data_IF_195869534991
#
_entry.id   IF_195869534991
#
_cell.length_a   1.000
_cell.length_b   1.000
_cell.length_c   1.000
_cell.angle_alpha   90.00
_cell.angle_beta   90.00
_cell.angle_gamma   90.00
#
_symmetry.space_group_name_H-M   'P 1'
#
loop_
_entity.id
_entity.type
_entity.pdbx_description
1 polymer ?
#
# COMPACT_ATOMS: atom_id res chain seq x y z
N UNK A 1 -22.66 -17.90 -25.73
CA UNK A 1 -20.93 -17.61 -25.60
C UNK A 1 -20.47 -18.32 -24.48
N UNK A 2 -19.32 -19.49 -24.81
CA UNK A 2 -18.28 -19.97 -23.54
C UNK A 2 -18.29 -18.66 -22.98
N UNK A 3 -17.60 -19.53 -21.28
CA UNK A 3 -17.00 -18.22 -20.61
C UNK A 3 -16.01 -19.52 -20.17
N UNK A 4 -15.34 -20.08 -20.29
CA UNK A 4 -14.64 -21.47 -19.66
C UNK A 4 -13.55 -20.59 -20.73
N UNK A 5 -11.88 -19.88 -19.94
CA UNK A 5 -10.89 -19.63 -20.53
C UNK A 5 -10.04 -18.57 -20.26
N UNK A 6 -10.29 -17.92 -18.82
CA UNK A 6 -9.35 -17.19 -18.49
C UNK A 6 -7.92 -17.64 -17.49
N UNK A 7 -6.88 -17.83 -18.17
CA UNK A 7 -5.70 -17.80 -17.49
C UNK A 7 -5.43 -17.51 -16.05
N UNK A 8 -5.51 -17.93 -15.09
CA UNK A 8 -5.16 -17.81 -13.93
C UNK A 8 -4.10 -17.17 -13.14
N UNK A 9 -3.34 -16.55 -14.65
CA UNK A 9 -2.61 -15.02 -14.44
C UNK A 9 -3.03 -14.30 -14.66
N UNK A 10 -4.21 -13.85 -15.05
CA UNK A 10 -4.54 -12.57 -14.92
C UNK A 10 -5.89 -12.23 -14.08
N UNK A 11 -5.98 -13.31 -13.01
CA UNK A 11 -6.48 -13.27 -11.63
C UNK A 11 -5.82 -12.24 -11.03
N UNK A 12 -4.55 -12.11 -10.82
CA UNK A 12 -3.73 -11.38 -9.90
C UNK A 12 -3.51 -10.09 -10.65
N UNK A 13 -3.61 -9.69 -11.99
CA UNK A 13 -3.81 -8.39 -12.62
C UNK A 13 -5.46 -7.47 -12.29
N UNK A 14 -6.16 -8.05 -12.01
CA UNK A 14 -7.34 -7.64 -11.83
C UNK A 14 -7.79 -7.22 -9.96
N UNK A 15 -7.29 -8.27 -9.27
CA UNK A 15 -7.36 -8.04 -7.90
C UNK A 15 -7.28 -6.80 -7.43
N UNK A 16 -5.27 -6.83 -7.66
CA UNK A 16 -4.59 -6.28 -7.59
C UNK A 16 -4.70 -4.37 -7.69
N UNK A 17 -4.95 -3.97 -9.07
CA UNK A 17 -5.47 -2.75 -9.43
C UNK A 17 -6.56 -2.33 -9.21
N UNK A 18 -7.53 -2.84 -8.69
CA UNK A 18 -8.80 -1.74 -8.84
C UNK A 18 -9.47 -1.44 -7.25
N UNK A 19 -8.62 -1.88 -6.02
CA UNK A 19 -9.00 -1.52 -4.94
C UNK A 19 -10.53 -1.53 -4.60
N UNK A 20 -11.04 -3.01 -4.49
CA UNK A 20 -12.43 -3.22 -4.44
C UNK A 20 -12.83 -2.70 -2.89
N UNK A 21 -14.16 -1.75 -2.64
CA UNK A 21 -13.94 -1.23 -1.51
C UNK A 21 -14.14 -2.03 -0.64
N UNK A 22 -13.94 -1.92 0.09
CA UNK A 22 -13.95 -3.11 1.77
C UNK A 22 -15.11 -3.29 2.06
N UNK A 23 -16.33 -2.46 1.75
CA UNK A 23 -17.50 -2.36 1.81
C UNK A 23 -18.41 -3.48 0.78
N UNK A 24 -17.92 -4.21 0.23
CA UNK A 24 -18.30 -5.27 -0.45
C UNK A 24 -18.57 -6.71 0.60
N UNK A 25 -18.18 -6.83 1.55
CA UNK A 25 -18.10 -7.37 2.81
C UNK A 25 -19.68 -6.54 4.12
N UNK A 26 -20.34 -6.91 3.83
CA UNK A 26 -21.50 -6.44 4.32
C UNK A 26 -21.53 -7.50 4.84
N UNK A 27 -21.00 -7.22 6.30
CA UNK A 27 -21.04 -8.76 7.30
C UNK A 27 -20.09 -9.11 9.06
N UNK A 28 -19.36 -7.48 8.51
CA UNK A 28 -18.50 -7.84 9.91
C UNK A 28 -19.90 -7.16 10.81
N UNK A 29 -20.56 -8.33 11.34
CA UNK A 29 -20.98 -8.06 12.71
C UNK A 29 -20.59 -7.40 13.53
N UNK A 30 -20.90 -5.98 13.96
CA UNK A 30 -20.31 -5.22 15.16
C UNK A 30 -20.36 -6.30 16.49
N UNK A 31 -18.81 -7.16 16.52
CA UNK A 31 -18.64 -6.99 17.94
C UNK A 31 -18.42 -6.17 18.89
N UNK A 32 -19.11 -5.99 20.06
CA UNK A 32 -18.90 -4.16 20.72
C UNK A 32 -17.92 -4.68 21.49
N UNK A 33 -16.94 -5.56 21.40
CA UNK A 33 -15.74 -5.59 22.47
C UNK A 33 -14.51 -5.10 21.24
N UNK A 34 -15.15 -4.76 20.23
CA UNK A 34 -14.26 -3.84 19.72
C UNK A 34 -14.44 -2.46 19.14
N UNK A 35 -15.00 -1.70 20.38
CA UNK A 35 -15.74 -0.72 20.62
C UNK A 35 -14.45 0.77 20.76
N UNK A 36 -12.96 0.26 20.01
CA UNK A 36 -12.55 1.17 19.53
C UNK A 36 -11.99 1.61 18.26
N UNK A 37 -11.97 1.33 17.31
CA UNK A 37 -11.96 1.48 16.29
C UNK A 37 -12.07 3.17 15.35
N UNK A 38 -12.27 3.86 16.38
CA UNK A 38 -11.55 5.30 15.41
C UNK A 38 -10.53 5.75 15.97
N UNK A 39 -9.52 5.10 15.78
CA UNK A 39 -8.08 5.86 15.79
C UNK A 39 -7.58 5.35 14.64
N UNK A 40 -6.31 6.25 14.53
CA UNK A 40 -4.91 5.79 13.47
C UNK A 40 -4.92 4.17 12.84
N UNK A 41 -4.56 4.45 11.54
CA UNK A 41 -4.49 3.00 11.26
C UNK A 41 -2.89 2.97 10.76
N UNK A 42 -2.29 2.03 10.83
CA UNK A 42 -0.92 1.76 10.02
C UNK A 42 -1.16 0.69 9.17
N UNK A 43 -0.42 1.03 7.51
CA UNK A 43 -0.44 0.33 6.67
C UNK A 43 0.41 -0.63 6.39
N UNK A 44 1.12 -1.50 6.30
CA UNK A 44 2.05 -2.06 6.38
C UNK A 44 1.92 -3.04 4.94
N UNK A 45 3.18 -2.28 4.15
CA UNK A 45 3.17 -3.04 2.89
C UNK A 45 4.63 -4.52 2.77
N UNK A 46 4.42 -5.37 2.54
CA UNK A 46 5.58 -6.33 2.26
C UNK A 46 5.64 -6.87 0.87
N UNK A 47 6.70 -6.05 0.23
CA UNK A 47 7.17 -6.23 -1.01
C UNK A 47 7.94 -7.87 -1.59
N UNK A 48 7.14 -8.62 -2.67
CA UNK A 48 8.90 -9.51 -3.21
C UNK A 48 8.94 -8.14 -4.23
N UNK A 49 9.99 -8.26 -4.86
CA UNK A 49 10.89 -7.19 -5.67
C UNK A 49 11.86 -8.13 -6.94
N UNK A 50 11.92 -7.63 -7.92
CA UNK A 50 13.17 -8.08 -8.75
C UNK A 50 14.24 -7.34 -8.32
N UNK A 51 15.46 -8.88 -8.01
CA UNK A 51 16.35 -8.32 -7.14
C UNK A 51 17.61 -7.67 -8.43
N UNK A 52 17.72 -7.54 -9.47
CA UNK A 52 18.07 -7.21 -10.59
C UNK A 52 17.12 -5.87 -10.69
N UNK A 53 16.36 -5.33 -10.32
CA UNK A 53 15.44 -4.18 -10.81
C UNK A 53 15.47 -3.28 -9.34
N UNK A 54 16.40 -3.45 -8.85
CA UNK A 54 16.24 -2.37 -7.38
C UNK A 54 16.23 -1.01 -7.79
N UNK A 55 17.38 -0.69 -8.44
CA UNK A 55 17.28 1.21 -8.33
C UNK A 55 15.87 1.31 -9.01
N UNK A 56 14.84 0.50 -10.26
CA UNK A 56 13.24 1.15 -10.73
C UNK A 56 12.25 0.90 -9.05
N UNK A 57 12.86 0.02 -8.21
CA UNK A 57 12.01 0.02 -6.94
C UNK A 57 12.56 1.43 -5.90
N UNK A 58 13.35 1.25 -5.85
CA UNK A 58 13.61 2.45 -5.01
C UNK A 58 13.50 4.13 -5.57
N UNK A 59 13.25 4.25 -7.14
CA UNK A 59 12.68 5.75 -8.02
C UNK A 59 11.07 5.20 -7.59
N UNK A 60 10.40 4.48 -7.46
CA UNK A 60 8.95 3.93 -7.52
C UNK A 60 8.63 4.20 -5.91
N UNK A 61 9.69 3.77 -4.65
CA UNK A 61 9.57 4.26 -3.40
C UNK A 61 10.05 5.63 -2.93
N UNK A 62 10.36 6.05 -3.47
CA UNK A 62 10.87 7.85 -3.68
C UNK A 62 9.48 8.40 -3.70
N UNK A 63 9.02 7.85 -4.83
CA UNK A 63 7.60 8.49 -5.33
C UNK A 63 6.29 8.65 -4.21
N UNK A 64 6.29 7.72 -3.94
CA UNK A 64 5.35 6.93 -2.68
C UNK A 64 5.67 7.39 -1.15
N UNK A 65 6.53 7.92 -1.23
CA UNK A 65 7.14 9.06 0.01
C UNK A 65 6.49 10.21 -0.01
N UNK A 66 6.67 11.25 -1.19
CA UNK A 66 5.92 12.21 -1.59
C UNK A 66 4.47 12.21 -1.61
N UNK A 67 4.12 11.38 -2.61
CA UNK A 67 2.64 11.08 -2.59
C UNK A 67 1.64 10.58 -1.45
N UNK A 68 1.94 9.84 -0.88
CA UNK A 68 1.60 9.55 0.92
C UNK A 68 0.99 10.92 1.75
N UNK A 69 2.21 11.53 1.87
CA UNK A 69 2.18 13.13 2.66
C UNK A 69 1.45 13.79 2.14
N UNK A 70 1.43 13.81 0.79
CA UNK A 70 0.55 14.88 0.07
C UNK A 70 -1.27 14.46 0.37
N UNK A 71 -1.02 13.19 0.21
CA UNK A 71 -2.84 13.03 0.48
C UNK A 71 -2.94 12.72 2.01
N UNK A 72 -2.34 13.35 2.97
CA UNK A 72 -2.72 13.38 4.12
C UNK A 72 -2.28 11.99 5.26
N UNK A 73 -1.39 11.18 4.45
CA UNK A 73 -0.77 10.55 5.63
C UNK A 73 0.01 10.75 5.65
N UNK A 74 1.04 9.31 6.82
CA UNK A 74 2.40 9.91 7.17
C UNK A 74 2.87 8.55 6.76
N UNK A 75 4.04 8.99 5.96
CA UNK A 75 5.00 7.87 5.78
C UNK A 75 6.22 7.72 6.48
N UNK A 76 6.50 6.14 7.01
CA UNK A 76 7.63 6.36 7.98
C UNK A 76 8.58 5.34 7.88
N UNK A 77 9.00 4.83 6.14
CA UNK A 77 10.13 4.72 5.60
C UNK A 77 9.43 3.46 4.49
N UNK A 78 10.83 3.43 3.64
CA UNK A 78 10.55 2.27 2.70
C UNK A 78 12.09 1.31 3.03
N UNK A 79 11.79 0.41 3.38
CA UNK A 79 13.17 -0.45 3.92
C UNK A 79 12.92 -1.29 2.60
N UNK A 80 14.40 -0.65 2.25
CA UNK A 80 15.31 -1.90 0.81
C UNK A 80 15.36 -3.37 1.79
N UNK A 81 15.97 -4.48 0.82
CA UNK A 81 16.97 -5.00 1.14
C UNK A 81 18.32 -4.80 2.12
N UNK A 82 18.70 -5.13 2.74
CA UNK A 82 20.33 -5.08 3.42
C UNK A 82 21.02 -6.30 3.64
N UNK A 83 20.94 -6.41 4.61
CA UNK A 83 21.12 -8.16 5.57
C UNK A 83 19.76 -8.89 5.79
N UNK A 84 19.90 -10.45 5.01
CA UNK A 84 18.50 -10.99 5.26
C UNK A 84 18.09 -11.41 3.96
N UNK A 85 16.95 -11.02 3.07
CA UNK A 85 16.32 -11.46 2.30
C UNK A 85 16.90 -10.53 0.92
N UNK A 86 17.50 -11.09 -0.12
CA UNK A 86 17.78 -10.00 -0.95
C UNK A 86 16.96 -9.40 -1.65
N UNK A 87 15.52 -10.04 -1.77
CA UNK A 87 14.43 -9.56 -2.28
C UNK A 87 13.18 -8.91 -1.98
N UNK A 88 13.02 -9.06 -0.16
CA UNK A 88 12.12 -8.11 0.24
C UNK A 88 12.14 -6.85 0.90
N UNK A 89 11.42 -6.17 0.40
CA UNK A 89 11.12 -4.62 0.63
C UNK A 89 10.20 -4.24 1.70
N UNK A 90 9.90 -3.13 2.61
CA UNK A 90 8.89 -2.87 3.32
C UNK A 90 8.37 -1.33 3.34
N UNK A 91 7.06 -0.88 2.93
CA UNK A 91 6.21 0.24 3.43
C UNK A 91 6.06 0.57 4.45
N UNK A 92 5.64 1.28 5.23
CA UNK A 92 4.71 1.56 6.72
C UNK A 92 4.73 2.98 6.30
N UNK A 93 3.12 3.08 6.45
CA UNK A 93 2.39 4.68 6.52
C UNK A 93 1.40 4.84 7.42
N UNK A 94 0.75 5.63 7.50
CA UNK A 94 -0.42 6.11 8.52
C UNK A 94 -1.52 6.65 8.39
N UNK A 95 -2.68 6.41 8.29
CA UNK A 95 -3.45 7.45 7.93
C UNK A 95 -4.76 7.98 9.42
N UNK A 96 -5.53 8.65 9.75
CA UNK A 96 -5.94 9.42 10.51
C UNK A 96 -7.19 8.02 10.69
N UNK A 97 -7.87 7.32 9.91
CA UNK A 97 -8.90 6.74 10.09
C UNK A 97 -9.01 5.26 8.61
N UNK A 98 -9.74 4.37 9.02
CA UNK A 98 -9.54 3.67 7.67
C UNK A 98 -10.19 4.42 6.15
N UNK A 99 -11.09 5.12 6.69
CA UNK A 99 -12.16 6.00 5.50
C UNK A 99 -11.00 7.09 4.82
N UNK A 100 -10.47 7.91 5.43
CA UNK A 100 -9.13 8.84 4.68
C UNK A 100 -8.11 7.92 3.99
N UNK A 101 -7.52 6.71 4.71
CA UNK A 101 -7.10 5.76 3.47
C UNK A 101 -8.10 5.12 2.20
N UNK A 102 -8.79 4.98 2.48
CA UNK A 102 -9.61 4.48 1.45
C UNK A 102 -10.30 5.65 0.16
N UNK A 103 -10.18 6.85 0.49
CA UNK A 103 -10.42 8.51 0.39
C UNK A 103 -9.03 8.42 -0.67
N UNK A 104 -7.96 8.58 0.14
CA UNK A 104 -6.41 8.03 -0.83
C UNK A 104 -6.24 7.16 -1.63
N UNK A 105 -6.99 6.47 -1.81
CA UNK A 105 -6.85 5.18 -2.76
C UNK A 105 -7.52 5.46 -3.87
N UNK A 106 -8.49 6.16 -3.71
CA UNK A 106 -9.74 6.10 -4.64
C UNK A 106 -9.10 8.03 -5.53
N UNK A 107 -8.81 8.50 -4.93
CA UNK A 107 -7.98 9.83 -6.04
C UNK A 107 -6.83 9.50 -6.28
N UNK A 108 -6.08 8.68 -5.82
CA UNK A 108 -4.24 8.25 -6.23
C UNK A 108 -4.94 7.36 -7.80
N UNK A 109 -5.82 7.10 -8.03
CA UNK A 109 -6.26 6.33 -9.20
C UNK A 109 -6.66 6.78 -10.27
N UNK A 110 -6.63 8.61 -10.07
CA UNK A 110 -6.86 9.50 -10.89
C UNK A 110 -5.82 10.72 -11.16
N UNK A 111 -4.57 11.00 -9.79
CA UNK A 111 -3.42 11.59 -10.04
C UNK A 111 -2.82 11.19 -10.73
N UNK A 112 -1.96 12.23 -11.66
CA UNK A 112 -1.22 12.21 -12.90
C UNK A 112 0.04 11.48 -11.94
N UNK A 113 0.82 11.78 -11.24
CA UNK A 113 1.74 11.45 -10.59
C UNK A 113 1.80 9.67 -9.81
N UNK A 114 0.62 10.08 -9.31
CA UNK A 114 0.30 8.43 -8.80
C UNK A 114 0.25 6.98 -9.85
N UNK A 115 -0.18 7.67 -11.40
CA UNK A 115 -0.11 7.28 -12.68
C UNK A 115 1.13 6.57 -13.07
N UNK A 116 1.79 7.76 -12.78
CA UNK A 116 3.17 7.40 -13.28
C UNK A 116 3.87 6.98 -12.45
N UNK A 117 3.72 6.68 -11.34
CA UNK A 117 4.46 5.15 -10.07
C UNK A 117 3.67 3.99 -10.25
N UNK A 118 2.64 4.05 -10.57
CA UNK A 118 1.72 2.64 -11.20
C UNK A 118 2.47 2.05 -12.48
N UNK A 119 2.50 2.77 -13.84
CA UNK A 119 3.53 2.83 -14.71
C UNK A 119 4.64 2.29 -14.62
N UNK A 120 5.67 2.84 -13.43
CA UNK A 120 7.04 2.42 -13.69
C UNK A 120 6.74 1.17 -12.94
N UNK A 121 6.34 0.99 -11.77
CA UNK A 121 6.46 -0.87 -11.29
C UNK A 121 6.02 -1.53 -12.27
N UNK A 122 4.95 -1.00 -13.52
CA UNK A 122 3.95 -1.83 -14.50
C UNK A 122 5.07 -2.62 -15.88
N UNK A 123 5.41 -1.40 -15.78
CA UNK A 123 6.85 -1.42 -17.01
C UNK A 123 7.63 -2.09 -16.79
N UNK A 124 9.07 -1.53 -15.86
CA UNK A 124 9.94 -2.32 -15.48
C UNK A 124 9.99 -3.66 -14.51
N UNK A 125 8.99 -4.31 -14.24
CA UNK A 125 8.41 -5.25 -13.49
C UNK A 125 9.33 -5.62 -12.17
N UNK A 126 9.44 -4.48 -11.39
CA UNK A 126 10.19 -4.71 -10.16
C UNK A 126 9.88 -5.16 -9.12
N UNK A 127 8.61 -5.14 -9.11
CA UNK A 127 7.42 -6.00 -8.24
C UNK A 127 6.77 -6.66 -8.69
N UNK A 128 7.16 -7.84 -7.70
CA UNK A 128 6.59 -9.43 -8.42
C UNK A 128 5.47 -9.88 -7.63
N UNK A 129 5.31 -9.47 -6.19
CA UNK A 129 4.28 -9.49 -5.59
C UNK A 129 4.44 -8.75 -4.31
N UNK A 130 3.29 -8.42 -3.38
CA UNK A 130 3.25 -7.62 -2.58
C UNK A 130 1.99 -8.19 -1.44
N UNK A 131 1.70 -7.82 0.01
CA UNK A 131 1.07 -8.25 1.29
C UNK A 131 0.63 -6.89 1.45
N UNK A 132 -0.76 -6.69 1.74
CA UNK A 132 -0.83 -5.52 3.11
C UNK A 132 -1.78 -6.05 3.96
N UNK A 133 -1.32 -5.07 5.19
CA UNK A 133 -1.79 -5.33 6.46
C UNK A 133 -2.25 -4.36 7.11
N UNK A 134 -3.18 -4.10 7.63
CA UNK A 134 -3.68 -3.19 8.48
C UNK A 134 -3.25 -3.24 9.93
N UNK A 135 -2.65 -2.29 10.87
CA UNK A 135 -1.96 -2.33 12.12
C UNK A 135 -2.31 -0.76 12.79
N UNK A 136 -2.73 -1.38 14.21
CA UNK A 136 -2.89 -0.73 15.00
C UNK A 136 -1.87 -0.08 15.88
N UNK A 137 -1.33 1.07 15.41
CA UNK A 137 -0.01 1.71 16.31
C UNK A 137 -0.07 1.40 17.90
N UNK A 138 0.64 1.24 18.73
CA UNK A 138 0.79 1.11 20.29
C UNK A 138 0.73 2.65 20.80
N UNK A 139 1.06 3.44 20.39
CA UNK A 139 1.17 5.01 20.89
C UNK A 139 0.88 5.90 20.10
N UNK A 140 0.23 5.63 18.54
CA UNK A 140 -0.53 6.79 17.49
C UNK A 140 0.58 6.78 16.51
N UNK A 141 0.80 7.53 15.84
CA UNK A 141 1.15 8.45 14.81
C UNK A 141 2.75 8.87 14.90
N UNK A 142 4.41 8.28 14.96
CA UNK A 142 5.00 9.01 15.57
C UNK A 142 5.05 10.61 15.18
N UNK A 143 5.25 11.82 15.61
CA UNK A 143 5.52 13.04 14.95
C UNK A 143 7.16 13.37 15.16
N UNK A 144 7.08 13.90 13.64
CA UNK A 144 9.28 14.54 13.62
C UNK A 144 9.18 14.76 14.81
N UNK A 145 10.17 14.56 15.67
CA UNK A 145 10.48 15.44 16.44
C UNK A 145 11.98 16.17 15.84
N UNK A 146 11.34 17.98 16.31
CA UNK A 146 12.03 18.85 15.71
C UNK A 146 13.22 19.20 16.64
N UNK A 147 14.14 18.38 16.60
CA UNK A 147 15.74 19.07 17.11
C UNK A 147 15.99 20.55 16.93
N UNK A 148 15.66 21.45 18.08
CA UNK A 148 16.30 22.49 17.61
C UNK A 148 17.77 22.77 18.06
#
# INVERSE_FOLDING_TARGET
MDVGGMPQRDVLHAVELFGQPLVALAGYASDPSHGKMQGVITIHLKYEIDADKLEDFEEYGRRWVLLVNRFGGTHHGYFLPSEGDSDIAFALFSFPSLATYEQYRMDSMSDPECQEAFALARETRCIKRYERRFLRPLDGVPQPTVSG
#
